data_IF_168141532782
#
_entry.id   IF_168141532782
#
_cell.length_a   1.000
_cell.length_b   1.000
_cell.length_c   1.000
_cell.angle_alpha   90.00
_cell.angle_beta   90.00
_cell.angle_gamma   90.00
#
_symmetry.space_group_name_H-M   'P 1'
#
loop_
_entity.id
_entity.type
_entity.pdbx_description
1 polymer ?
#
# COMPACT_ATOMS: atom_id res chain seq x y z
N UNK A 1 4.49 -35.98 8.80
CA UNK A 1 5.16 -34.76 9.00
C UNK A 1 5.09 -33.51 8.29
N UNK A 2 4.03 -32.25 8.52
CA UNK A 2 3.92 -31.16 7.97
C UNK A 2 5.09 -30.26 8.21
N UNK A 3 5.93 -29.82 6.97
CA UNK A 3 6.87 -29.24 6.69
C UNK A 3 6.24 -27.61 6.67
N UNK A 4 5.95 -26.60 7.73
CA UNK A 4 5.79 -25.88 7.14
C UNK A 4 7.01 -24.65 7.04
N UNK A 5 6.25 -24.22 5.90
CA UNK A 5 7.93 -23.08 5.65
C UNK A 5 8.03 -22.36 6.54
N UNK A 6 9.67 -22.48 6.96
CA UNK A 6 10.26 -21.19 8.05
C UNK A 6 10.32 -19.95 7.38
N UNK A 7 9.74 -18.51 7.53
CA UNK A 7 10.56 -17.61 7.24
C UNK A 7 11.25 -16.92 7.78
N UNK A 8 12.19 -16.41 7.19
CA UNK A 8 13.30 -15.87 7.68
C UNK A 8 13.28 -14.68 9.12
N UNK A 9 13.59 -14.60 10.24
CA UNK A 9 13.54 -13.52 11.05
C UNK A 9 13.83 -12.36 11.04
N UNK A 10 14.45 -12.01 9.69
CA UNK A 10 14.92 -10.44 9.17
C UNK A 10 13.74 -10.29 7.99
N UNK A 11 13.20 -11.30 7.56
CA UNK A 11 12.02 -10.60 6.44
C UNK A 11 11.18 -9.31 7.04
N UNK A 12 10.47 -8.78 6.52
CA UNK A 12 9.57 -7.71 6.72
C UNK A 12 9.07 -8.15 5.29
N UNK A 13 7.16 -7.31 5.80
CA UNK A 13 6.73 -6.77 4.78
C UNK A 13 6.98 -5.79 4.09
N UNK A 14 7.29 -5.30 3.04
CA UNK A 14 7.67 -4.25 1.99
C UNK A 14 6.13 -3.57 2.02
N UNK A 15 6.20 -2.34 0.94
CA UNK A 15 5.16 -1.81 0.29
C UNK A 15 4.21 -2.50 -0.89
N UNK A 16 3.21 -2.34 -0.59
CA UNK A 16 2.75 -3.60 -1.62
C UNK A 16 1.50 -2.58 -2.77
N UNK A 17 2.26 -3.04 -3.95
CA UNK A 17 1.55 -2.23 -5.05
C UNK A 17 0.31 -3.00 -5.30
N UNK A 18 -1.18 -2.14 -5.22
CA UNK A 18 -2.73 -2.35 -6.02
C UNK A 18 -2.93 -1.49 -7.28
N UNK A 19 -2.83 -2.46 -8.16
CA UNK A 19 -3.39 -2.43 -9.14
C UNK A 19 -5.23 -1.85 -8.95
N UNK A 20 -5.37 -0.57 -9.56
CA UNK A 20 -6.73 -0.30 -9.75
C UNK A 20 -7.56 0.04 -10.72
N UNK A 21 -8.72 0.36 -11.58
CA UNK A 21 -9.61 0.78 -12.42
C UNK A 21 -9.92 2.35 -12.21
N UNK A 22 -10.03 2.82 -11.36
CA UNK A 22 -10.53 4.49 -11.29
C UNK A 22 -9.03 4.83 -9.66
N UNK A 23 -8.42 5.43 -9.97
CA UNK A 23 -7.40 6.06 -8.93
C UNK A 23 -7.96 6.87 -8.41
N UNK A 24 -8.91 7.73 -8.45
CA UNK A 24 -9.65 8.76 -7.68
C UNK A 24 -10.38 8.12 -6.60
N UNK A 25 -11.63 7.10 -7.12
CA UNK A 25 -11.63 6.87 -6.11
C UNK A 25 -11.70 5.75 -5.45
N UNK A 26 -10.51 4.81 -5.67
CA UNK A 26 -9.70 3.97 -4.86
C UNK A 26 -9.17 5.57 -3.42
N UNK A 27 -8.63 6.58 -3.77
CA UNK A 27 -7.74 7.10 -3.11
C UNK A 27 -8.99 7.64 -2.16
N UNK A 28 -9.98 8.07 -2.45
CA UNK A 28 -11.26 8.89 -1.80
C UNK A 28 -11.57 7.79 -0.70
N UNK A 29 -11.56 6.33 -1.14
CA UNK A 29 -11.62 5.22 0.00
C UNK A 29 -10.36 5.00 1.35
N UNK A 30 -9.38 5.15 0.26
CA UNK A 30 -8.28 5.01 1.34
C UNK A 30 -7.91 5.77 2.42
N UNK A 31 -7.69 7.30 1.90
CA UNK A 31 -7.43 8.33 2.70
C UNK A 31 -8.88 8.48 3.37
N UNK A 32 -10.30 8.87 3.15
CA UNK A 32 -11.18 9.07 4.08
C UNK A 32 -11.46 7.90 4.82
N UNK A 33 -11.77 6.28 4.44
CA UNK A 33 -12.46 5.69 5.27
C UNK A 33 -10.93 5.01 6.15
N UNK A 34 -10.43 4.97 5.28
CA UNK A 34 -9.45 4.38 6.20
C UNK A 34 -8.21 5.17 6.49
N UNK A 35 -8.03 6.82 6.55
CA UNK A 35 -7.30 7.83 7.17
C UNK A 35 -5.86 7.18 6.51
N UNK A 36 -5.58 6.74 5.28
CA UNK A 36 -4.37 6.93 4.88
C UNK A 36 -4.18 8.21 4.36
N UNK A 37 -2.65 8.44 4.43
CA UNK A 37 -2.15 9.80 3.62
C UNK A 37 -1.58 9.76 2.20
N UNK A 38 -2.63 10.22 1.35
CA UNK A 38 -1.80 10.32 -0.04
C UNK A 38 -0.82 11.14 -0.27
N UNK A 39 0.23 10.37 -0.89
CA UNK A 39 1.48 11.35 -1.41
C UNK A 39 1.55 10.93 -2.79
N UNK A 40 0.84 12.00 -4.04
CA UNK A 40 1.48 11.75 -5.50
C UNK A 40 2.84 11.57 -5.61
N UNK A 41 3.00 10.03 -6.62
CA UNK A 41 5.03 9.56 -6.81
C UNK A 41 4.86 10.29 -8.24
N UNK A 42 4.14 9.67 -9.48
CA UNK A 42 4.03 9.97 -10.88
C UNK A 42 2.19 10.02 -11.08
N UNK A 43 2.54 10.34 -12.54
CA UNK A 43 0.57 10.17 -13.37
C UNK A 43 0.58 8.78 -12.78
N UNK A 44 -0.81 8.45 -12.94
CA UNK A 44 -1.49 6.81 -12.34
C UNK A 44 -0.78 6.44 -11.11
N UNK A 45 0.04 6.88 -10.46
CA UNK A 45 0.97 6.26 -9.63
C UNK A 45 0.55 7.09 -8.00
N UNK A 46 -0.05 6.55 -7.36
CA UNK A 46 0.16 7.43 -5.56
C UNK A 46 0.54 6.40 -4.44
N UNK A 47 1.39 6.78 -3.74
CA UNK A 47 1.64 6.17 -2.54
C UNK A 47 0.64 6.66 -1.45
N UNK A 48 0.18 5.50 -0.28
CA UNK A 48 -0.57 5.68 0.31
C UNK A 48 0.38 5.53 1.72
N UNK A 49 0.14 6.48 2.74
CA UNK A 49 1.40 6.44 4.25
C UNK A 49 0.18 6.08 5.16
N UNK A 50 1.13 5.69 6.11
CA UNK A 50 0.14 6.11 7.45
C UNK A 50 0.86 7.21 8.11
N UNK A 51 0.01 7.86 9.23
CA UNK A 51 0.18 9.18 9.89
C UNK A 51 1.89 9.80 9.85
N UNK A 52 2.43 8.60 10.28
CA UNK A 52 3.77 8.50 10.67
C UNK A 52 4.71 8.81 9.60
N UNK A 53 4.57 8.97 8.11
CA UNK A 53 5.18 8.86 6.59
C UNK A 53 5.42 7.27 5.72
N UNK A 54 4.99 6.66 7.10
CA UNK A 54 5.77 5.35 6.62
C UNK A 54 4.84 4.38 5.39
N UNK A 55 5.37 4.07 4.29
CA UNK A 55 4.81 3.59 3.00
C UNK A 55 4.31 2.27 3.43
N UNK A 56 2.71 2.27 3.11
CA UNK A 56 1.84 0.88 3.46
C UNK A 56 1.62 0.03 1.96
N UNK A 57 1.05 1.38 1.19
CA UNK A 57 0.14 0.83 -0.56
C UNK A 57 0.66 1.81 -1.07
N UNK A 58 0.89 1.24 -2.31
CA UNK A 58 1.34 2.16 -3.47
C UNK A 58 0.22 1.57 -4.63
N UNK A 59 -1.30 2.42 -5.19
CA UNK A 59 -2.04 2.53 -5.91
C UNK A 59 -1.54 2.92 -7.11
N UNK A 60 -2.14 1.80 -8.20
CA UNK A 60 -1.23 2.14 -9.48
C UNK A 60 -2.93 1.71 -10.59
N UNK A 61 -2.55 2.83 -11.69
CA UNK A 61 -3.73 2.67 -12.35
C UNK A 61 -3.39 2.36 -13.96
#
# INVERSE_FOLDING_TARGET
>A
MTNQPSISPAAHIGIVSLTVSDLAQSLAFYDTVLGLRAAPVAEGRTLLTAADSTPLLELVE
#
